data_IF_625201837397
#
_entry.id   IF_625201837397
#
_cell.length_a   1.000
_cell.length_b   1.000
_cell.length_c   1.000
_cell.angle_alpha   90.00
_cell.angle_beta   90.00
_cell.angle_gamma   90.00
#
_symmetry.space_group_name_H-M   'P 1'
#
loop_
_entity.id
_entity.type
_entity.pdbx_description
1 polymer ?
#
# COMPACT_ATOMS: atom_id res chain seq x y z
N UNK A 1 24.49 4.94 29.78
CA UNK A 1 23.47 4.85 28.93
C UNK A 1 23.06 4.94 27.56
N UNK A 2 23.01 3.62 27.22
CA UNK A 2 23.07 3.25 25.68
C UNK A 2 21.78 3.16 25.18
N UNK A 3 21.27 4.30 24.56
CA UNK A 3 20.44 4.24 23.75
C UNK A 3 20.34 4.08 22.78
N UNK A 4 20.13 3.06 22.40
CA UNK A 4 20.33 1.97 20.73
C UNK A 4 19.01 2.52 19.95
N UNK A 5 19.13 3.18 19.53
CA UNK A 5 18.58 3.62 18.30
C UNK A 5 17.60 2.21 17.63
N UNK A 6 16.13 2.18 17.59
CA UNK A 6 15.87 0.67 17.20
C UNK A 6 16.70 1.03 15.27
N UNK A 7 17.43 -0.04 14.71
CA UNK A 7 17.51 -0.31 13.28
C UNK A 7 16.45 0.35 12.44
N UNK A 8 16.15 1.11 11.75
CA UNK A 8 15.47 1.88 11.00
C UNK A 8 15.78 0.36 9.72
N UNK A 9 14.60 -0.47 10.05
CA UNK A 9 14.12 -1.77 8.59
C UNK A 9 14.36 -0.94 7.60
N UNK A 10 15.23 -0.91 6.87
CA UNK A 10 16.11 -1.36 5.36
C UNK A 10 15.15 -0.79 4.01
N UNK A 11 15.80 0.28 4.05
CA UNK A 11 16.07 1.36 2.24
C UNK A 11 16.63 -0.48 1.58
N UNK A 12 15.22 -0.67 0.67
CA UNK A 12 15.50 -2.04 0.05
C UNK A 12 16.59 -1.28 -1.22
N UNK A 13 17.63 -1.49 -1.36
CA UNK A 13 18.24 -1.20 -1.86
C UNK A 13 18.07 -1.36 -3.77
N UNK A 14 17.93 -2.28 -3.90
CA UNK A 14 17.21 -3.15 -4.89
C UNK A 14 16.59 -2.86 -5.91
N UNK A 15 15.49 -2.08 -5.63
CA UNK A 15 13.93 -1.25 -6.14
C UNK A 15 14.40 0.42 -6.54
N UNK A 16 14.15 0.63 -7.83
CA UNK A 16 13.55 2.14 -8.08
C UNK A 16 12.61 2.75 -7.22
N UNK A 17 11.76 2.14 -6.63
CA UNK A 17 10.94 2.93 -6.00
C UNK A 17 10.64 2.73 -4.23
N UNK A 18 10.88 3.60 -3.45
CA UNK A 18 10.83 3.33 -2.02
C UNK A 18 9.35 4.14 -1.88
N UNK A 19 9.06 3.57 -0.63
CA UNK A 19 7.86 4.03 0.59
C UNK A 19 7.87 4.32 1.68
N UNK A 20 7.28 5.09 2.55
CA UNK A 20 8.00 5.58 3.56
C UNK A 20 6.36 6.41 4.29
N UNK A 21 5.92 5.60 5.45
CA UNK A 21 5.79 4.33 6.06
C UNK A 21 5.69 3.63 4.89
N UNK A 22 5.86 2.11 5.45
CA UNK A 22 5.77 0.94 4.17
C UNK A 22 4.72 0.19 5.12
N UNK A 23 3.90 0.83 6.37
CA UNK A 23 3.03 0.30 7.10
C UNK A 23 2.06 1.17 7.68
N UNK A 24 0.73 1.24 7.30
CA UNK A 24 -0.17 1.94 7.80
C UNK A 24 -1.39 1.29 9.07
N UNK A 25 -1.67 2.30 9.94
CA UNK A 25 -2.50 1.72 11.07
C UNK A 25 -3.68 2.40 11.55
N UNK A 26 -5.13 1.69 11.26
CA UNK A 26 -6.21 2.23 11.64
C UNK A 26 -6.95 1.76 12.64
N UNK A 27 -7.81 2.26 12.93
CA UNK A 27 -9.24 1.69 13.80
C UNK A 27 -10.45 1.49 13.40
N UNK A 28 -10.72 0.53 13.71
CA UNK A 28 -12.30 -0.11 13.78
C UNK A 28 -12.97 1.64 12.80
N UNK A 29 -13.12 2.22 14.07
CA UNK A 29 -14.09 3.88 13.22
C UNK A 29 -13.36 4.58 12.32
N UNK A 30 -12.55 4.06 11.37
CA UNK A 30 -11.49 4.58 10.00
C UNK A 30 -10.33 4.91 10.99
N UNK A 31 -9.86 6.41 10.05
CA UNK A 31 -8.51 6.47 10.08
C UNK A 31 -8.05 7.45 8.25
N UNK A 32 -6.82 8.50 8.84
CA UNK A 32 -6.15 8.58 7.32
C UNK A 32 -5.16 8.21 7.97
N UNK A 33 -4.06 7.84 6.43
CA UNK A 33 -2.46 7.40 6.98
C UNK A 33 -1.84 8.49 5.79
N UNK A 34 -1.00 8.93 5.33
CA UNK A 34 0.03 9.62 4.33
C UNK A 34 1.36 8.63 4.42
N UNK A 35 1.54 8.58 2.90
CA UNK A 35 2.59 7.81 2.44
C UNK A 35 3.48 8.22 1.61
N UNK A 36 4.96 8.33 1.56
CA UNK A 36 5.93 9.41 0.62
C UNK A 36 6.26 7.85 -0.04
N UNK A 37 6.05 8.36 -1.41
CA UNK A 37 6.43 7.46 -2.99
C UNK A 37 7.62 8.18 -3.09
N UNK A 38 8.86 7.74 -3.33
CA UNK A 38 10.40 8.49 -3.54
C UNK A 38 10.72 7.72 -5.23
N UNK A 39 10.93 8.13 -5.57
CA UNK A 39 11.87 7.68 -7.21
C UNK A 39 13.24 7.37 -7.13
N UNK A 40 13.69 6.58 -6.49
CA UNK A 40 15.47 6.46 -6.34
C UNK A 40 15.85 5.89 -7.53
N UNK A 41 15.45 5.93 -8.67
CA UNK A 41 16.38 5.44 -10.09
C UNK A 41 16.00 6.67 -10.84
N UNK A 42 17.18 6.25 -12.38
CA UNK A 42 17.44 7.46 -13.16
C UNK A 42 16.31 8.36 -13.95
N UNK A 43 15.18 7.61 -14.18
CA UNK A 43 14.11 7.28 -14.97
C UNK A 43 12.71 7.68 -14.13
N UNK A 44 11.72 7.90 -14.93
CA UNK A 44 10.72 8.48 -14.72
C UNK A 44 9.66 7.40 -14.86
N UNK A 45 9.24 7.15 -13.30
CA UNK A 45 8.25 6.09 -13.01
C UNK A 45 6.75 6.25 -13.20
N UNK A 46 6.01 5.33 -13.77
CA UNK A 46 4.82 5.31 -13.81
C UNK A 46 4.31 4.26 -12.49
N UNK A 47 3.89 4.93 -11.99
CA UNK A 47 3.60 3.69 -10.35
C UNK A 47 1.57 3.80 -10.23
N UNK A 48 0.95 2.62 -10.69
CA UNK A 48 -0.60 2.14 -10.16
C UNK A 48 -0.52 1.56 -8.81
N UNK A 49 -1.79 1.87 -8.09
CA UNK A 49 -1.42 1.39 -7.03
C UNK A 49 -3.11 0.32 -6.69
N UNK A 50 -2.92 -0.38 -5.91
CA UNK A 50 -4.24 -1.50 -5.94
C UNK A 50 -4.52 -1.74 -4.50
N UNK A 51 -5.32 -1.97 -4.06
CA UNK A 51 -5.87 -1.65 -3.01
C UNK A 51 -6.35 -2.96 -2.38
N UNK A 52 -6.15 -4.25 -1.67
CA UNK A 52 -7.10 -5.60 -1.73
C UNK A 52 -8.44 -5.38 -1.40
N UNK A 53 -9.18 -3.72 -0.39
CA UNK A 53 -10.62 -4.01 0.29
C UNK A 53 -10.83 -2.67 -0.47
N UNK A 54 -11.44 -2.31 -1.51
CA UNK A 54 -12.05 -1.05 -1.99
C UNK A 54 -13.18 -0.52 -1.44
N UNK A 55 -13.91 -1.43 -0.86
CA UNK A 55 -14.99 -1.28 0.14
C UNK A 55 -14.40 -0.63 1.17
N UNK A 56 -13.72 -0.91 2.39
CA UNK A 56 -13.31 0.18 3.74
C UNK A 56 -11.95 1.33 3.02
N UNK A 57 -11.57 1.12 1.37
CA UNK A 57 -10.37 2.07 1.67
C UNK A 57 -10.69 3.36 0.69
N UNK A 58 -10.20 4.00 0.77
CA UNK A 58 -9.97 5.45 -0.28
C UNK A 58 -8.88 5.40 -0.82
N UNK A 59 -8.13 5.22 -1.76
CA UNK A 59 -6.56 5.54 -2.21
C UNK A 59 -6.27 6.70 -2.78
N UNK A 60 -5.75 7.40 -2.86
CA UNK A 60 -5.60 8.76 -3.64
C UNK A 60 -4.13 9.43 -3.35
N UNK A 61 -3.43 9.77 -4.86
CA UNK A 61 -4.05 9.47 -6.12
C UNK A 61 -3.93 7.71 -6.19
N UNK A 62 -4.53 6.88 -7.52
CA UNK A 62 -4.85 5.79 -7.69
C UNK A 62 -3.58 5.20 -8.70
N UNK A 63 -3.07 6.46 -9.48
CA UNK A 63 -2.26 5.86 -10.63
C UNK A 63 -1.62 7.40 -10.59
N UNK A 64 -0.26 7.56 -10.75
CA UNK A 64 0.60 8.70 -11.21
C UNK A 64 2.04 8.59 -11.91
N UNK A 65 2.89 9.76 -12.01
CA UNK A 65 3.87 9.74 -12.66
C UNK A 65 4.71 10.36 -11.29
N UNK A 66 5.57 9.83 -10.77
CA UNK A 66 7.33 10.13 -10.23
C UNK A 66 8.56 10.18 -10.91
N UNK A 67 8.94 11.52 -11.39
CA UNK A 67 10.38 11.90 -12.06
C UNK A 67 11.31 11.29 -11.16
N UNK A 68 12.44 10.97 -12.09
CA UNK A 68 13.48 10.83 -11.35
C UNK A 68 14.00 11.77 -10.10
N UNK A 69 14.57 11.17 -8.84
CA UNK A 69 14.61 11.94 -7.71
C UNK A 69 13.71 12.41 -7.07
N UNK A 70 12.35 12.35 -7.49
CA UNK A 70 11.63 12.87 -7.13
C UNK A 70 10.69 12.49 -6.16
N UNK A 71 9.59 12.94 -5.40
CA UNK A 71 9.03 12.31 -4.55
C UNK A 71 7.37 12.95 -4.19
N UNK A 72 5.89 11.90 -4.04
CA UNK A 72 4.97 12.14 -3.97
C UNK A 72 4.26 11.43 -3.04
N UNK A 73 3.23 12.21 -2.60
CA UNK A 73 2.36 12.15 -1.43
C UNK A 73 1.22 10.85 -1.84
N UNK A 74 0.68 9.36 -1.33
CA UNK A 74 0.31 8.69 -1.41
C UNK A 74 -0.99 9.10 0.17
N UNK A 75 -2.30 9.28 0.04
CA UNK A 75 -3.55 9.56 0.99
C UNK A 75 -4.07 8.40 1.54
N UNK A 76 -3.94 7.14 1.65
CA UNK A 76 -5.01 6.47 2.45
C UNK A 76 -6.04 6.30 3.64
N UNK A 77 -7.15 6.64 3.35
CA UNK A 77 -8.75 7.31 4.26
C UNK A 77 -9.07 5.46 4.29
N UNK A 78 -9.02 4.94 5.29
CA UNK A 78 -10.18 3.89 5.67
C UNK A 78 -11.37 4.36 6.28
N UNK A 79 -13.02 3.81 6.19
CA UNK A 79 -13.75 4.06 6.21
C UNK A 79 -14.13 3.22 7.61
N UNK A 80 -15.24 3.50 8.60
CA UNK A 80 -15.75 2.41 9.48
C UNK A 80 -16.09 1.30 8.95
N UNK A 81 -15.37 0.49 9.69
CA UNK A 81 -16.07 -1.41 9.30
C UNK A 81 -14.95 -2.31 10.08
N UNK A 82 -15.46 -3.42 9.89
CA UNK A 82 -14.84 -4.91 10.42
C UNK A 82 -13.25 -4.78 10.75
N UNK A 83 -12.19 -5.06 11.84
CA UNK A 83 -10.88 -5.19 11.79
C UNK A 83 -10.71 -6.48 10.95
N UNK A 84 -9.77 -5.91 9.72
CA UNK A 84 -9.57 -7.21 8.55
C UNK A 84 -7.51 -6.38 8.53
N UNK A 85 -7.02 -7.30 8.18
CA UNK A 85 -5.67 -7.22 7.65
C UNK A 85 -5.17 -6.93 6.36
N UNK A 86 -5.43 -5.79 5.64
CA UNK A 86 -5.47 -4.99 4.22
C UNK A 86 -4.07 -5.09 3.63
N UNK A 87 -3.90 -4.40 2.75
CA UNK A 87 -2.79 -4.20 1.75
C UNK A 87 -3.08 -3.54 0.73
N UNK A 88 -1.89 -2.66 0.17
CA UNK A 88 -1.90 -2.13 -0.83
C UNK A 88 -0.48 -2.54 -1.78
N UNK A 89 -0.98 -2.80 -2.88
CA UNK A 89 0.24 -3.06 -3.89
C UNK A 89 0.73 -1.73 -4.54
N UNK A 90 1.56 -1.55 -4.61
CA UNK A 90 2.28 -0.23 -5.83
C UNK A 90 2.99 -1.20 -6.67
N UNK A 91 2.16 -1.07 -8.19
CA UNK A 91 3.07 -1.45 -9.50
C UNK A 91 3.71 -0.33 -10.40
N UNK A 92 4.68 -0.44 -10.73
CA UNK A 92 5.53 0.76 -10.99
C UNK A 92 6.71 0.09 -12.33
N UNK A 93 6.65 0.98 -13.18
CA UNK A 93 7.44 0.81 -14.16
C UNK A 93 8.32 1.88 -14.73
N UNK A 94 9.63 1.73 -15.37
CA UNK A 94 10.24 3.01 -16.32
C UNK A 94 9.50 3.51 -16.82
N UNK A 95 9.03 4.78 -16.76
CA UNK A 95 8.36 5.30 -18.68
C UNK A 95 8.74 6.34 -19.12
N UNK A 96 8.83 6.99 -20.27
CA UNK A 96 9.35 7.82 -21.11
C UNK A 96 8.14 9.16 -20.44
N UNK A 97 9.03 10.20 -20.27
CA UNK A 97 8.50 11.40 -20.51
C UNK A 97 7.17 11.93 -20.96
N UNK A 98 6.81 11.61 -22.42
CA UNK A 98 6.24 12.44 -23.22
C UNK A 98 4.93 11.39 -22.57
N UNK A 99 4.74 10.46 -22.04
CA UNK A 99 3.56 9.95 -21.35
C UNK A 99 2.64 10.61 -20.60
N UNK A 100 1.66 11.23 -21.06
CA UNK A 100 0.28 11.87 -20.68
C UNK A 100 -0.60 10.63 -19.53
N UNK A 101 -1.00 9.93 -19.88
CA UNK A 101 -2.23 9.32 -19.04
C UNK A 101 -1.37 7.62 -18.42
N UNK A 102 -1.29 7.79 -16.89
CA UNK A 102 -0.82 6.75 -16.29
C UNK A 102 -1.58 5.58 -16.73
N UNK A 103 -3.04 5.65 -16.89
CA UNK A 103 -3.66 4.72 -16.96
C UNK A 103 -4.02 3.79 -18.21
N UNK A 104 -3.56 4.46 -19.51
CA UNK A 104 -3.65 4.19 -21.00
C UNK A 104 -1.82 3.22 -20.10
N UNK A 105 -0.92 3.90 -20.27
CA UNK A 105 0.00 3.27 -19.91
C UNK A 105 -0.01 1.69 -19.69
N UNK A 106 -0.21 1.90 -18.16
CA UNK A 106 -0.41 0.58 -17.96
C UNK A 106 -1.54 -0.18 -18.68
N UNK A 107 -2.55 -0.11 -19.30
CA UNK A 107 -3.14 -1.02 -20.00
C UNK A 107 -2.59 -1.71 -21.41
N UNK A 108 -1.51 -0.82 -21.98
CA UNK A 108 -0.72 -1.43 -22.98
C UNK A 108 0.60 -2.27 -22.32
N UNK A 109 0.75 -1.56 -21.54
CA UNK A 109 1.95 -2.74 -20.41
C UNK A 109 1.59 -4.15 -20.17
N UNK A 110 0.03 -4.05 -19.88
CA UNK A 110 -0.63 -5.02 -19.43
C UNK A 110 -1.08 -5.88 -21.08
N UNK A 111 -1.28 -5.34 -21.93
CA UNK A 111 -1.23 -5.71 -23.06
C UNK A 111 -0.19 -6.26 -24.14
N UNK A 112 1.05 -5.88 -23.71
CA UNK A 112 1.82 -6.20 -23.71
C UNK A 112 2.88 -7.03 -23.38
N UNK A 113 2.60 -7.64 -22.14
CA UNK A 113 2.92 -8.64 -20.94
C UNK A 113 3.86 -8.11 -20.50
N UNK A 114 3.76 -6.46 -20.06
CA UNK A 114 5.36 -6.69 -18.90
C UNK A 114 4.68 -7.19 -17.67
N UNK A 115 5.85 -7.26 -16.72
CA UNK A 115 6.05 -7.65 -15.49
C UNK A 115 6.27 -6.22 -14.66
N UNK A 116 4.97 -5.45 -14.00
CA UNK A 116 5.74 -4.51 -13.28
C UNK A 116 6.50 -4.84 -12.26
N UNK A 117 7.19 -4.38 -11.84
CA UNK A 117 8.04 -4.68 -10.46
C UNK A 117 6.98 -4.41 -8.99
N UNK A 118 7.05 -4.51 -8.21
CA UNK A 118 5.74 -4.49 -7.16
C UNK A 118 6.30 -4.22 -5.87
N UNK A 119 5.91 -2.90 -4.84
CA UNK A 119 6.24 -2.84 -3.51
C UNK A 119 4.60 -2.88 -2.91
N UNK A 120 4.61 -3.06 -1.47
CA UNK A 120 3.48 -3.33 -0.59
C UNK A 120 3.80 -2.48 0.34
N UNK A 121 2.34 -1.86 0.65
CA UNK A 121 2.21 -1.44 2.33
C UNK A 121 1.05 -2.16 3.01
N UNK A 122 1.29 -2.32 4.02
CA UNK A 122 0.86 -3.04 4.54
C UNK A 122 -0.50 -2.45 5.52
N UNK A 123 -1.18 -2.40 5.87
CA UNK A 123 -2.66 -1.91 6.16
C UNK A 123 -3.20 -2.49 7.63
N UNK A 124 -2.72 -2.35 8.60
CA UNK A 124 -2.73 -2.78 9.73
C UNK A 124 -3.91 -2.43 10.62
N UNK A 125 -4.67 -3.07 11.92
CA UNK A 125 -5.40 -2.98 12.52
C UNK A 125 -4.49 -1.85 14.31
N UNK A 126 -4.92 -1.27 14.54
CA UNK A 126 -4.70 -0.74 16.10
C UNK A 126 -4.86 -1.62 17.26
N UNK A 127 -4.06 -2.39 17.52
CA UNK A 127 -4.48 -3.38 18.58
C UNK A 127 -4.61 -4.95 18.36
N UNK A 128 -3.90 -5.21 17.38
CA UNK A 128 -3.60 -6.54 17.05
C UNK A 128 -2.37 -7.11 17.39
N UNK A 129 -1.51 -6.18 18.32
CA UNK A 129 -0.30 -6.62 18.69
C UNK A 129 -0.69 -7.61 20.04
N UNK A 130 -2.12 -7.81 20.42
CA UNK A 130 -2.21 -8.64 21.83
C UNK A 130 -3.80 -9.00 21.83
N UNK A 131 -4.58 -8.76 20.68
CA UNK A 131 -6.17 -9.90 20.65
C UNK A 131 -5.94 -10.26 19.55
N UNK A 132 -6.24 -11.57 19.62
CA UNK A 132 -6.25 -12.69 18.22
C UNK A 132 -7.82 -12.47 18.52
N UNK A 133 -8.45 -11.86 18.03
CA UNK A 133 -9.80 -11.90 17.42
C UNK A 133 -9.93 -13.09 16.40
N UNK A 134 -10.12 -14.06 18.07
CA UNK A 134 -10.98 -15.44 17.27
C UNK A 134 -12.44 -15.37 16.34
N UNK A 135 -12.07 -15.01 15.00
CA UNK A 135 -13.74 -15.41 14.47
C UNK A 135 -14.60 -15.91 15.56
N UNK A 136 -15.28 -15.27 15.98
CA UNK A 136 -16.39 -16.32 16.35
C UNK A 136 -17.02 -17.33 15.94
N UNK A 137 -17.08 -18.87 15.91
CA UNK A 137 -17.51 -19.50 15.78
C UNK A 137 -18.62 -19.20 15.90
N UNK A 138 -19.96 -19.34 14.48
CA UNK A 138 -21.06 -19.45 14.33
C UNK A 138 -21.65 -20.62 15.60
N UNK A 139 -22.35 -20.07 16.45
CA UNK A 139 -23.10 -21.18 17.41
C UNK A 139 -24.16 -21.55 16.91
N UNK A 140 -24.36 -22.52 15.69
CA UNK A 140 -25.72 -23.48 15.62
C UNK A 140 -26.11 -23.67 17.41
N UNK A 141 -27.26 -23.30 17.28
CA UNK A 141 -27.93 -23.89 18.68
C UNK A 141 -28.40 -25.42 18.01
N UNK A 142 -28.15 -26.25 18.37
CA UNK A 142 -28.95 -28.00 18.36
C UNK A 142 -27.88 -28.52 19.46
N UNK A 143 -28.39 -28.19 20.77
CA UNK A 143 -28.29 -29.68 21.75
C UNK A 143 -28.45 -29.18 23.04
N UNK A 144 -29.75 -28.97 22.93
CA UNK A 144 -31.34 -29.06 23.99
C UNK A 144 -32.88 -29.93 23.01
N UNK A 145 -31.98 -31.08 22.95
CA UNK A 145 -33.57 -32.72 23.18
C UNK A 145 -32.99 -33.61 23.43
#
# INVERSE_FOLDING_TARGET
SDMSEPPSEKITPDKALSVDPDTAYFNVTGGKSDHMLVNLGETRLAVKIRCSNNALYRVSPSSMFIEAGQCQNLVVVRQAGPARSDKLILQFLECDKDVEDCKEFFKQADKNGAKPETLRISLKMVGDQGYRVIPSREVTDDAIS
#
